data_IF_948790729071
#
_entry.id   IF_948790729071
#
_cell.length_a   1.000
_cell.length_b   1.000
_cell.length_c   1.000
_cell.angle_alpha   90.00
_cell.angle_beta   90.00
_cell.angle_gamma   90.00
#
_symmetry.space_group_name_H-M   'P 1'
#
loop_
_entity.id
_entity.type
_entity.pdbx_description
1 polymer ?
#
# COMPACT_ATOMS: atom_id res chain seq x y z
N UNK A 1 -1.69 17.61 -5.01
CA UNK A 1 -2.64 15.97 -4.70
C UNK A 1 -4.30 17.41 -4.39
N UNK A 2 -5.17 16.78 -4.96
CA UNK A 2 -6.39 16.81 -4.15
C UNK A 2 -6.86 15.85 -2.91
N UNK A 3 -8.13 16.33 -2.65
CA UNK A 3 -8.95 15.55 -2.11
C UNK A 3 -9.06 13.98 -2.70
N UNK A 4 -9.36 14.00 -3.99
CA UNK A 4 -9.65 12.79 -4.57
C UNK A 4 -8.49 11.72 -4.65
N UNK A 5 -7.31 12.36 -4.65
CA UNK A 5 -6.04 11.30 -4.69
C UNK A 5 -5.68 10.76 -3.06
N UNK A 6 -6.33 11.56 -2.31
CA UNK A 6 -5.91 10.98 -1.07
C UNK A 6 -6.99 10.05 0.55
N UNK A 7 -6.11 9.04 0.43
CA UNK A 7 -6.55 8.17 1.53
C UNK A 7 -6.40 8.17 2.95
N UNK A 8 -6.53 7.90 4.03
CA UNK A 8 -6.36 7.66 5.37
C UNK A 8 -6.63 5.85 5.43
N UNK A 9 -5.46 5.36 5.94
CA UNK A 9 -5.72 4.30 6.97
C UNK A 9 -6.46 3.92 7.50
N UNK A 10 -7.47 3.31 7.77
CA UNK A 10 -8.20 2.72 8.87
C UNK A 10 -7.05 2.22 10.25
N UNK A 11 -6.09 1.94 10.47
CA UNK A 11 -5.45 1.56 11.08
C UNK A 11 -5.24 3.50 12.44
N UNK A 12 -5.27 4.45 11.37
CA UNK A 12 -5.06 5.93 11.92
C UNK A 12 -6.78 6.30 13.31
N UNK A 13 -6.42 6.54 14.48
CA UNK A 13 -6.96 6.94 15.63
C UNK A 13 -7.66 8.38 14.93
N UNK A 14 -9.25 8.33 14.63
CA UNK A 14 -10.17 9.47 14.02
C UNK A 14 -9.83 9.60 12.50
N UNK A 15 -9.14 8.40 12.41
CA UNK A 15 -9.65 8.25 10.69
C UNK A 15 -11.14 8.57 9.81
N UNK A 16 -12.30 8.33 10.33
CA UNK A 16 -13.61 8.55 9.86
C UNK A 16 -14.10 9.95 10.06
N UNK A 17 -14.02 10.19 11.12
CA UNK A 17 -13.75 11.86 11.49
C UNK A 17 -13.46 12.32 10.41
N UNK A 18 -12.16 12.12 10.36
CA UNK A 18 -11.16 13.12 9.68
C UNK A 18 -11.51 13.08 8.04
N UNK A 19 -11.89 11.67 7.77
CA UNK A 19 -12.30 11.27 6.31
C UNK A 19 -13.63 12.30 5.52
N UNK A 20 -14.44 12.44 6.70
CA UNK A 20 -15.93 12.87 6.75
C UNK A 20 -16.18 14.60 6.61
N UNK A 21 -14.50 14.81 7.48
CA UNK A 21 -14.60 16.85 7.69
C UNK A 21 -14.22 16.71 6.39
N UNK A 22 -13.01 16.12 5.20
CA UNK A 22 -12.23 16.78 4.98
C UNK A 22 -12.59 15.94 3.69
N UNK A 23 -13.44 15.41 3.23
CA UNK A 23 -13.97 14.47 1.88
C UNK A 23 -13.11 13.53 1.29
N UNK A 24 -12.00 13.08 2.19
CA UNK A 24 -10.94 12.18 1.73
C UNK A 24 -11.73 10.65 1.39
N UNK A 25 -10.71 9.64 1.19
CA UNK A 25 -10.70 8.12 1.30
C UNK A 25 -10.38 7.63 2.45
N UNK A 26 -10.66 6.61 2.26
CA UNK A 26 -10.28 5.57 3.32
C UNK A 26 -9.31 4.60 2.56
N UNK A 27 -8.59 3.65 3.48
CA UNK A 27 -8.11 2.51 2.93
C UNK A 27 -8.11 1.54 3.82
N UNK A 28 -8.76 0.29 3.83
CA UNK A 28 -9.62 -0.55 4.74
C UNK A 28 -8.02 -1.64 4.85
N UNK A 29 -8.00 -1.73 6.51
CA UNK A 29 -6.77 -2.60 7.22
C UNK A 29 -7.05 -3.62 7.65
N UNK A 30 -8.80 -3.61 8.35
CA UNK A 30 -9.33 -4.57 8.89
C UNK A 30 -8.82 -5.72 8.37
N UNK A 31 -8.98 -5.85 7.26
CA UNK A 31 -8.87 -7.68 6.70
C UNK A 31 -7.22 -7.64 6.18
N UNK A 32 -6.25 -7.03 6.70
CA UNK A 32 -5.00 -6.91 7.01
C UNK A 32 -5.04 -8.33 7.98
N UNK A 33 -5.85 -8.35 8.86
CA UNK A 33 -5.90 -9.96 9.54
C UNK A 33 -6.95 -11.32 9.05
N UNK A 34 -6.14 -11.76 7.95
CA UNK A 34 -6.87 -12.85 6.95
C UNK A 34 -7.83 -13.54 7.64
N UNK A 35 -8.36 -13.94 9.05
CA UNK A 35 -9.17 -14.73 9.27
C UNK A 35 -10.45 -13.77 9.28
N UNK A 36 -10.49 -12.01 9.33
CA UNK A 36 -11.45 -11.38 8.92
C UNK A 36 -12.17 -11.71 7.32
N UNK A 37 -11.55 -11.80 6.60
CA UNK A 37 -11.52 -12.49 5.23
C UNK A 37 -12.43 -13.72 5.87
N UNK A 38 -12.51 -14.68 6.35
CA UNK A 38 -13.17 -15.67 6.28
C UNK A 38 -14.58 -16.10 7.64
N UNK A 39 -14.39 -14.70 8.93
CA UNK A 39 -15.51 -14.51 9.76
C UNK A 39 -14.95 -13.51 10.12
N UNK A 40 -15.28 -12.44 9.94
CA UNK A 40 -15.08 -10.93 10.41
C UNK A 40 -15.69 -11.32 11.76
N UNK A 41 -15.11 -10.72 13.06
CA UNK A 41 -15.19 -9.91 14.07
C UNK A 41 -16.39 -8.91 14.48
N UNK A 42 -16.96 -9.59 15.14
CA UNK A 42 -18.06 -7.70 15.25
C UNK A 42 -17.41 -6.57 15.34
N UNK A 43 -16.28 -5.96 15.61
CA UNK A 43 -16.05 -4.71 15.64
C UNK A 43 -15.88 -4.35 14.53
N UNK A 44 -14.95 -5.80 13.59
CA UNK A 44 -14.84 -5.30 12.05
C UNK A 44 -16.19 -5.32 11.35
N UNK A 45 -16.66 -5.80 11.86
CA UNK A 45 -18.08 -5.53 10.92
C UNK A 45 -18.74 -4.15 11.55
N UNK A 46 -18.70 -3.34 12.50
CA UNK A 46 -19.26 -2.45 13.25
C UNK A 46 -18.58 -1.42 12.40
N UNK A 47 -17.03 -1.61 12.30
CA UNK A 47 -16.16 -0.31 11.90
C UNK A 47 -16.30 -0.11 10.40
N UNK A 48 -16.47 -1.61 9.95
CA UNK A 48 -16.93 -1.33 8.20
C UNK A 48 -18.12 -0.42 8.03
N UNK A 49 -19.47 -0.60 8.86
CA UNK A 49 -20.25 0.41 8.90
C UNK A 49 -19.69 1.67 9.08
N UNK A 50 -19.30 1.89 10.05
CA UNK A 50 -18.60 3.48 10.16
C UNK A 50 -18.28 3.87 9.17
N UNK A 51 -17.05 3.08 8.35
CA UNK A 51 -15.77 3.59 7.50
C UNK A 51 -17.24 3.91 6.03
N UNK A 52 -18.17 2.81 5.93
CA UNK A 52 -19.03 3.49 4.27
C UNK A 52 -20.01 4.57 4.52
N UNK A 53 -19.90 4.66 6.04
CA UNK A 53 -20.82 5.97 5.86
C UNK A 53 -19.74 7.56 5.90
N UNK A 54 -18.66 7.47 6.52
CA UNK A 54 -17.32 8.19 6.78
C UNK A 54 -17.03 8.77 5.16
N UNK A 55 -16.74 7.89 4.55
CA UNK A 55 -15.96 7.86 3.11
C UNK A 55 -16.83 7.02 1.81
N UNK A 56 -16.89 8.36 0.73
CA UNK A 56 -17.19 7.72 -0.27
C UNK A 56 -16.49 6.62 -1.53
N UNK A 57 -15.35 6.62 -1.41
CA UNK A 57 -13.61 6.33 -1.62
C UNK A 57 -12.68 5.37 -1.06
N UNK A 58 -13.12 3.99 -1.45
CA UNK A 58 -11.75 3.22 -0.47
C UNK A 58 -10.45 2.46 -1.48
N UNK A 59 -9.55 2.35 -0.81
CA UNK A 59 -8.73 1.50 -1.61
C UNK A 59 -8.61 0.21 -0.32
N UNK A 60 -7.95 -0.96 -0.76
CA UNK A 60 -8.30 -2.27 0.07
C UNK A 60 -6.64 -2.51 0.31
N UNK A 61 -6.40 -2.98 1.57
CA UNK A 61 -5.13 -3.80 1.61
C UNK A 61 -5.26 -5.29 2.43
N UNK A 62 -4.25 -5.96 1.41
CA UNK A 62 -4.87 -7.55 1.25
C UNK A 62 -4.57 -7.50 2.81
N UNK A 63 -4.21 -9.04 3.36
CA UNK A 63 -3.39 -9.39 4.17
C UNK A 63 -2.31 -10.21 3.79
N UNK A 64 -1.27 -9.82 4.66
CA UNK A 64 -0.02 -9.93 4.22
C UNK A 64 1.16 -10.82 5.28
N UNK A 65 0.65 -11.10 6.09
CA UNK A 65 0.93 -11.75 7.20
C UNK A 65 1.18 -13.79 6.86
N UNK A 66 2.77 -14.13 6.65
CA UNK A 66 3.41 -15.20 6.38
C UNK A 66 2.52 -15.42 4.72
N UNK A 67 2.37 -14.26 3.85
CA UNK A 67 1.56 -14.77 2.70
C UNK A 67 2.56 -14.21 1.46
N UNK A 68 3.51 -14.91 1.02
CA UNK A 68 4.68 -14.71 -0.40
C UNK A 68 4.25 -14.97 -1.69
N UNK A 69 3.95 -14.27 -2.46
CA UNK A 69 4.02 -14.72 -4.17
C UNK A 69 5.03 -15.65 -4.44
N UNK A 70 6.11 -15.83 -3.96
CA UNK A 70 7.17 -16.26 -4.62
C UNK A 70 8.06 -17.88 -3.54
N UNK A 71 6.78 -18.01 -2.33
CA UNK A 71 7.27 -18.74 -1.46
C UNK A 71 7.90 -20.17 -2.12
N UNK A 72 8.49 -20.65 -1.34
CA UNK A 72 9.56 -21.94 -1.71
C UNK A 72 8.59 -23.41 -1.17
N UNK A 73 7.64 -23.14 -0.62
CA UNK A 73 7.14 -24.92 -0.40
C UNK A 73 5.83 -24.16 -1.00
N UNK A 74 4.72 -24.69 -2.07
CA UNK A 74 3.51 -24.78 -2.81
C UNK A 74 2.58 -24.55 -2.36
N UNK A 75 2.23 -25.26 -0.43
CA UNK A 75 1.45 -25.07 -0.07
C UNK A 75 1.10 -23.71 0.41
N UNK A 76 2.09 -22.81 0.86
CA UNK A 76 2.36 -21.37 1.15
C UNK A 76 2.25 -20.34 -0.07
N UNK A 77 2.51 -20.94 -1.29
CA UNK A 77 1.69 -20.17 -2.76
C UNK A 77 0.25 -20.69 -2.85
N UNK A 78 -0.07 -21.77 -2.51
CA UNK A 78 -1.27 -21.73 -2.70
C UNK A 78 -1.92 -21.18 -1.46
N UNK A 79 -1.83 -21.18 -0.43
CA UNK A 79 -2.22 -19.70 0.81
C UNK A 79 -2.22 -18.61 0.41
N UNK A 80 -1.19 -18.06 -0.50
CA UNK A 80 -1.07 -16.65 -0.57
C UNK A 80 -2.41 -16.22 -1.77
N UNK A 81 -2.25 -17.42 -2.92
CA UNK A 81 -3.29 -17.31 -3.88
C UNK A 81 -5.07 -17.00 -3.38
N UNK A 82 -5.34 -18.06 -2.41
CA UNK A 82 -6.43 -17.89 -1.92
C UNK A 82 -6.78 -16.85 -1.21
N UNK A 83 -5.98 -16.49 -0.41
CA UNK A 83 -5.91 -15.17 0.57
C UNK A 83 -6.29 -13.86 -0.35
N UNK A 84 -5.42 -13.58 -1.26
CA UNK A 84 -5.13 -12.33 -2.20
C UNK A 84 -6.49 -12.75 -3.19
N UNK A 85 -7.60 -14.11 -3.60
CA UNK A 85 -8.66 -13.96 -4.36
C UNK A 85 -9.65 -13.60 -3.38
N UNK A 86 -9.71 -13.90 -1.63
CA UNK A 86 -10.95 -13.20 -1.21
C UNK A 86 -10.56 -12.08 -0.89
N UNK A 87 -9.34 -11.34 -0.33
CA UNK A 87 -9.04 -9.92 -0.71
C UNK A 87 -9.83 -9.27 -1.91
N UNK A 88 -9.12 -9.82 -2.85
CA UNK A 88 -9.87 -9.27 -4.18
C UNK A 88 -11.41 -9.08 -4.38
N UNK A 89 -12.23 -10.17 -3.85
CA UNK A 89 -13.58 -10.01 -3.81
C UNK A 89 -14.08 -9.20 -2.28
N UNK A 90 -13.46 -9.16 -1.77
CA UNK A 90 -13.55 -8.10 -1.12
C UNK A 90 -13.63 -6.98 -1.02
N UNK A 91 -12.38 -6.45 -1.73
CA UNK A 91 -12.39 -5.51 -2.45
C UNK A 91 -13.38 -5.14 -3.67
N UNK A 92 -13.68 -5.65 -4.04
CA UNK A 92 -15.05 -5.85 -5.21
C UNK A 92 -16.38 -5.10 -4.25
N UNK A 93 -16.29 -5.67 -3.50
CA UNK A 93 -17.83 -5.61 -2.42
C UNK A 93 -17.05 -4.32 -1.80
N UNK A 94 -16.00 -3.87 -1.51
CA UNK A 94 -15.96 -2.09 -1.07
C UNK A 94 -15.70 -1.21 -2.10
N UNK A 95 -16.28 -1.76 -3.32
CA UNK A 95 -16.25 -1.00 -4.70
C UNK A 95 -14.44 -0.01 -4.87
N UNK A 96 -13.52 -0.99 -4.39
CA UNK A 96 -12.30 -0.45 -4.28
C UNK A 96 -11.79 -0.74 -5.92
N UNK A 97 -10.83 0.34 -6.33
CA UNK A 97 -10.23 0.37 -7.91
C UNK A 97 -8.44 -0.08 -7.91
N UNK A 98 -8.09 -0.06 -6.20
CA UNK A 98 -6.92 -0.19 -5.79
C UNK A 98 -6.74 -1.05 -4.53
N UNK A 99 -6.31 -2.07 -5.19
CA UNK A 99 -5.79 -3.16 -3.90
C UNK A 99 -4.46 -3.67 -3.61
N UNK A 100 -3.85 -2.86 -2.18
CA UNK A 100 -2.31 -3.25 -1.64
C UNK A 100 -2.61 -4.57 -2.03
N UNK A 101 -1.36 -5.19 -1.83
CA UNK A 101 -0.40 -6.32 -1.51
C UNK A 101 1.10 -6.32 -1.55
N UNK A 102 1.55 -6.89 -0.33
CA UNK A 102 3.06 -6.85 0.01
C UNK A 102 3.62 -7.77 -1.52
N UNK A 103 5.08 -7.62 -1.23
CA UNK A 103 5.61 -8.71 -2.38
C UNK A 103 5.91 -9.78 -1.19
N UNK A 104 6.09 -9.73 -0.53
CA UNK A 104 6.44 -11.14 1.03
C UNK A 104 8.14 -11.22 0.88
N UNK A 105 8.90 -10.33 0.64
CA UNK A 105 10.45 -10.60 0.43
C UNK A 105 10.91 -10.16 1.29
N UNK A 106 11.65 -11.34 2.04
CA UNK A 106 12.53 -11.70 3.03
C UNK A 106 13.79 -11.92 2.96
N UNK A 107 14.51 -10.74 3.22
CA UNK A 107 16.08 -10.75 3.41
C UNK A 107 16.64 -12.08 3.64
N UNK A 108 18.20 -12.41 3.01
CA UNK A 108 18.84 -13.88 3.31
C UNK A 108 17.79 -15.19 3.60
N UNK A 109 16.67 -14.99 3.30
CA UNK A 109 15.63 -15.63 2.67
C UNK A 109 15.92 -16.38 1.50
N UNK A 110 15.41 -15.12 0.72
CA UNK A 110 15.18 -15.55 -1.31
C UNK A 110 16.58 -15.02 -1.67
N UNK A 111 16.90 -15.37 -2.75
CA UNK A 111 17.31 -14.56 -3.70
C UNK A 111 16.62 -13.98 -4.46
N UNK A 112 17.57 -12.79 -4.88
CA UNK A 112 16.82 -11.60 -5.24
C UNK A 112 16.21 -11.91 -6.28
N UNK A 113 17.04 -12.55 -7.69
CA UNK A 113 17.05 -13.45 -8.76
C UNK A 113 15.62 -14.20 -9.17
N UNK A 114 15.32 -14.86 -8.21
CA UNK A 114 14.85 -16.25 -8.18
C UNK A 114 14.05 -15.80 -7.14
N UNK A 115 13.98 -14.98 -6.79
CA UNK A 115 12.60 -14.39 -5.79
C UNK A 115 11.73 -13.58 -7.22
N UNK A 116 12.39 -12.76 -7.98
CA UNK A 116 11.56 -12.20 -9.29
C UNK A 116 11.01 -12.86 -9.97
N UNK A 117 11.65 -13.91 -10.39
CA UNK A 117 11.93 -15.05 -11.17
C UNK A 117 10.10 -15.53 -10.59
N UNK A 118 9.85 -15.89 -9.57
CA UNK A 118 9.15 -17.12 -8.83
C UNK A 118 7.74 -15.97 -8.75
N UNK A 119 8.13 -14.37 -8.19
CA UNK A 119 6.86 -13.66 -8.08
C UNK A 119 6.18 -13.46 -9.70
N UNK A 120 7.19 -13.48 -10.54
CA UNK A 120 6.48 -13.11 -12.07
C UNK A 120 5.70 -14.65 -12.40
N UNK A 121 5.88 -15.54 -12.58
CA UNK A 121 5.05 -16.71 -12.32
C UNK A 121 4.26 -16.34 -12.05
N UNK A 122 3.80 -15.91 -10.38
CA UNK A 122 2.47 -16.22 -9.32
C UNK A 122 1.81 -14.91 -10.29
N UNK A 123 2.06 -14.03 -10.31
CA UNK A 123 1.43 -12.99 -10.85
C UNK A 123 0.75 -13.40 -12.36
N UNK A 124 1.82 -13.50 -13.06
CA UNK A 124 0.89 -13.85 -14.83
C UNK A 124 -0.08 -14.70 -14.49
N UNK A 125 -0.09 -15.59 -13.65
CA UNK A 125 -1.09 -16.75 -13.08
C UNK A 125 -2.36 -16.40 -12.48
N UNK A 126 -2.33 -14.88 -11.72
CA UNK A 126 -3.35 -14.49 -10.71
C UNK A 126 -4.20 -13.41 -11.48
N UNK A 127 -3.29 -12.37 -12.57
CA UNK A 127 -4.05 -11.25 -12.88
C UNK A 127 -4.82 -11.29 -13.72
N UNK A 128 -5.03 -12.64 -14.33
CA UNK A 128 -6.29 -12.64 -15.28
C UNK A 128 -7.75 -13.16 -14.30
N UNK A 129 -7.31 -13.11 -13.17
CA UNK A 129 -9.15 -12.91 -12.38
C UNK A 129 -8.96 -11.27 -11.62
N UNK A 130 -8.02 -10.44 -12.00
CA UNK A 130 -8.25 -9.39 -11.67
C UNK A 130 -9.35 -8.30 -12.52
N UNK A 131 -10.79 -7.84 -12.34
CA UNK A 131 -11.58 -7.67 -12.98
C UNK A 131 -11.08 -6.46 -13.71
N UNK A 132 -11.28 -5.98 -14.85
CA UNK A 132 -11.00 -4.38 -15.82
C UNK A 132 -11.04 -3.71 -14.57
N UNK A 133 -10.38 -2.48 -14.71
CA UNK A 133 -10.30 -1.08 -14.20
C UNK A 133 -9.93 -1.02 -12.23
N UNK A 134 -9.34 -2.56 -11.90
CA UNK A 134 -8.95 -2.57 -11.20
C UNK A 134 -7.41 -3.03 -11.06
N UNK A 135 -7.02 -2.32 -9.86
CA UNK A 135 -4.93 -2.17 -10.03
C UNK A 135 -5.00 -3.36 -8.70
N UNK A 136 -4.09 -4.02 -8.85
CA UNK A 136 -3.10 -4.49 -7.46
C UNK A 136 -1.86 -3.50 -7.40
N UNK A 137 -1.82 -2.78 -6.58
CA UNK A 137 -0.79 -2.01 -6.30
C UNK A 137 0.53 -3.29 -5.29
N UNK A 138 1.61 -3.82 -5.68
CA UNK A 138 2.85 -4.20 -4.83
C UNK A 138 3.53 -3.41 -4.14
N UNK A 139 3.88 -3.58 -3.01
CA UNK A 139 4.15 -2.87 -2.15
C UNK A 139 5.08 -3.20 -1.12
N UNK A 140 6.39 -2.13 -1.62
CA UNK A 140 8.09 -2.71 -0.41
C UNK A 140 7.79 -2.68 0.55
N UNK A 141 8.14 -3.70 1.15
CA UNK A 141 8.35 -3.75 3.00
C UNK A 141 9.98 -3.89 3.45
N UNK A 142 10.44 -5.18 2.90
CA UNK A 142 12.15 -5.56 3.57
C UNK A 142 12.84 -5.75 2.29
N UNK A 143 12.80 -5.23 1.39
CA UNK A 143 13.57 -4.68 0.12
C UNK A 143 14.65 -3.97 0.21
N UNK A 144 15.88 -4.47 -0.04
CA UNK A 144 17.36 -3.68 0.02
C UNK A 144 17.56 -2.38 -0.95
N UNK A 145 16.40 -2.45 -2.12
CA UNK A 145 16.21 -1.34 -2.95
C UNK A 145 15.31 -1.77 -3.62
N UNK A 146 15.15 -0.41 -4.41
CA UNK A 146 13.83 -0.71 -5.35
C UNK A 146 13.94 -1.30 -6.88
N UNK A 147 15.07 -2.21 -6.52
CA UNK A 147 14.90 -2.69 -8.12
C UNK A 147 14.05 -4.19 -8.15
N UNK A 148 14.18 -4.62 -7.00
CA UNK A 148 13.46 -6.26 -6.68
C UNK A 148 12.15 -6.00 -7.08
N UNK A 149 11.23 -4.77 -6.76
CA UNK A 149 9.74 -4.68 -6.89
C UNK A 149 9.78 -4.09 -8.46
N UNK A 150 10.59 -3.35 -9.18
CA UNK A 150 10.12 -2.52 -10.39
C UNK A 150 10.58 -3.87 -11.21
N UNK A 151 11.37 -4.75 -10.87
CA UNK A 151 11.64 -6.04 -11.94
C UNK A 151 10.45 -6.90 -11.98
N UNK A 152 9.88 -7.16 -10.53
CA UNK A 152 8.44 -8.00 -10.92
C UNK A 152 7.55 -6.90 -12.25
N UNK A 153 6.98 -5.78 -11.59
CA UNK A 153 6.36 -4.91 -12.34
C UNK A 153 6.77 -5.12 -14.24
N UNK A 154 8.25 -4.83 -13.89
CA UNK A 154 8.64 -4.53 -15.64
C UNK A 154 8.32 -6.04 -16.30
N UNK A 155 8.82 -7.42 -15.87
CA UNK A 155 8.78 -8.46 -16.55
C UNK A 155 7.31 -8.70 -16.47
N UNK A 156 6.40 -8.57 -15.87
CA UNK A 156 5.02 -8.96 -15.87
C UNK A 156 4.31 -8.27 -16.80
N UNK A 157 4.52 -7.18 -16.93
CA UNK A 157 4.21 -6.38 -17.83
C UNK A 157 2.40 -6.42 -18.38
N UNK A 158 1.89 -6.10 -17.03
CA UNK A 158 0.72 -5.89 -17.53
C UNK A 158 0.35 -4.69 -16.19
N UNK A 159 -0.74 -3.88 -16.98
CA UNK A 159 -1.19 -2.58 -16.11
C UNK A 159 -2.26 -2.96 -15.36
N UNK A 160 -2.31 -4.17 -15.08
CA UNK A 160 -2.99 -4.49 -13.79
C UNK A 160 -2.43 -4.49 -12.39
N UNK A 161 -1.10 -4.74 -12.61
CA UNK A 161 -0.07 -4.43 -11.36
C UNK A 161 0.60 -3.51 -11.10
N UNK A 162 0.97 -2.80 -10.06
CA UNK A 162 1.78 -1.32 -10.47
C UNK A 162 2.51 -1.44 -9.17
N UNK A 163 3.00 -0.67 -8.79
CA UNK A 163 3.55 -0.35 -7.25
C UNK A 163 2.75 0.54 -6.65
N UNK A 164 2.49 0.11 -5.10
CA UNK A 164 2.65 0.87 -4.46
C UNK A 164 3.93 1.06 -3.56
N UNK A 165 4.48 2.74 -3.50
CA UNK A 165 5.46 3.00 -2.98
C UNK A 165 5.48 3.55 -1.04
N UNK A 166 5.60 2.45 -0.43
CA UNK A 166 5.87 3.11 1.06
C UNK A 166 7.31 3.62 1.47
N UNK A 167 7.42 4.69 1.62
CA UNK A 167 8.24 5.46 1.93
C UNK A 167 9.03 5.46 3.37
N UNK A 168 7.85 4.81 4.63
CA UNK A 168 8.57 4.79 5.78
C UNK A 168 9.10 3.58 5.66
N UNK A 169 9.33 2.22 4.66
CA UNK A 169 9.76 1.43 4.39
C UNK A 169 10.78 1.38 4.03
N UNK A 170 10.78 1.92 2.76
CA UNK A 170 11.90 2.95 2.15
C UNK A 170 12.75 3.48 3.02
N UNK A 171 12.68 3.77 4.28
CA UNK A 171 13.97 4.06 5.34
C UNK A 171 13.84 3.42 6.42
N UNK A 172 13.25 2.25 6.07
CA UNK A 172 13.34 1.56 7.83
C UNK A 172 14.75 0.51 7.72
N UNK A 173 15.66 0.09 8.12
CA UNK A 173 16.98 -0.40 8.30
C UNK A 173 16.88 -1.63 7.64
N UNK A 174 16.87 -2.16 6.68
CA UNK A 174 16.74 -3.16 5.36
C UNK A 174 16.40 -2.55 4.51
N UNK A 175 16.51 -1.60 4.25
CA UNK A 175 16.42 -0.55 3.11
C UNK A 175 17.73 -0.05 3.09
N UNK A 176 18.70 -0.12 2.17
CA UNK A 176 20.15 0.87 1.76
C UNK A 176 19.89 1.18 1.00
N UNK A 177 18.75 1.82 0.37
CA UNK A 177 18.86 2.69 -0.71
C UNK A 177 18.24 3.89 -0.34
N UNK A 178 18.78 5.29 -0.57
CA UNK A 178 17.93 6.29 -0.28
C UNK A 178 16.73 6.73 -0.75
N UNK A 179 15.70 7.29 0.21
CA UNK A 179 13.79 7.24 0.05
C UNK A 179 13.86 8.02 -1.55
N UNK A 180 15.04 8.95 -1.86
CA UNK A 180 14.57 9.53 -2.92
C UNK A 180 15.35 8.89 -4.26
N UNK A 181 15.90 7.74 -3.98
CA UNK A 181 16.07 7.10 -5.26
C UNK A 181 15.28 5.91 -5.56
N UNK A 182 14.77 5.18 -4.44
CA UNK A 182 13.28 5.02 -4.65
C UNK A 182 12.24 5.69 -5.52
N UNK A 183 12.22 6.56 -5.37
CA UNK A 183 10.76 7.51 -5.67
C UNK A 183 11.33 7.51 -7.47
N UNK A 184 12.69 7.94 -7.52
CA UNK A 184 13.17 8.28 -8.65
C UNK A 184 13.00 6.90 -10.03
N UNK A 185 13.32 5.98 -9.30
CA UNK A 185 13.28 4.08 -9.62
C UNK A 185 12.20 4.04 -9.74
N UNK A 186 11.35 4.08 -8.68
CA UNK A 186 9.85 3.59 -8.76
C UNK A 186 8.71 4.33 -9.91
N UNK A 187 8.91 5.60 -10.20
CA UNK A 187 8.31 6.63 -10.47
C UNK A 187 6.87 5.96 -11.93
N UNK A 188 8.11 5.61 -12.82
CA UNK A 188 7.49 4.97 -13.64
C UNK A 188 6.23 4.24 -13.58
N UNK A 189 6.52 3.38 -12.47
CA UNK A 189 5.71 2.11 -12.34
C UNK A 189 4.63 1.84 -11.31
N UNK A 190 4.68 3.81 -10.80
CA UNK A 190 3.69 3.60 -9.36
C UNK A 190 2.36 3.99 -9.65
N UNK A 191 1.56 3.74 -8.80
CA UNK A 191 -0.48 4.16 -8.86
C UNK A 191 -0.43 4.22 -7.65
N UNK A 192 0.19 3.93 -6.51
CA UNK A 192 0.12 4.35 -4.86
C UNK A 192 1.23 4.73 -3.86
N UNK A 193 0.81 5.53 -3.09
CA UNK A 193 1.83 5.38 -2.33
C UNK A 193 1.52 5.56 -0.67
N UNK A 194 2.38 4.97 0.23
CA UNK A 194 1.98 5.19 2.00
C UNK A 194 3.13 6.12 2.04
N UNK A 195 2.58 7.12 2.86
CA UNK A 195 2.95 8.31 3.40
C UNK A 195 3.18 7.86 4.92
N UNK A 196 3.97 7.81 5.33
CA UNK A 196 4.14 8.41 7.10
C UNK A 196 5.77 8.24 7.40
N UNK A 197 6.45 8.27 8.24
CA UNK A 197 7.41 8.65 8.71
C UNK A 197 8.10 7.51 9.33
N UNK A 198 9.52 7.90 9.69
CA UNK A 198 10.22 7.21 10.87
C UNK A 198 11.69 7.64 10.72
N UNK A 199 12.73 6.90 11.64
CA UNK A 199 13.97 7.70 11.84
C UNK A 199 15.25 6.73 11.87
N UNK A 200 14.39 5.98 10.55
CA UNK A 200 15.21 5.25 9.41
C UNK A 200 15.84 3.91 10.69
N UNK A 201 15.12 3.74 11.68
CA UNK A 201 15.32 2.37 12.37
C UNK A 201 14.24 1.37 11.89
N UNK A 202 13.13 1.17 13.11
CA UNK A 202 11.97 0.66 12.58
C UNK A 202 10.76 0.92 11.90
N UNK A 203 9.93 0.64 11.72
CA UNK A 203 8.89 0.95 10.98
C UNK A 203 7.73 1.56 11.83
N UNK A 204 7.68 3.10 11.99
CA UNK A 204 6.74 3.20 13.35
C UNK A 204 5.71 3.94 13.12
N UNK A 205 5.12 4.41 11.74
CA UNK A 205 4.68 5.38 11.16
C UNK A 205 4.00 6.35 11.95
N UNK A 206 5.44 7.18 12.43
CA UNK A 206 5.48 8.46 12.64
C UNK A 206 4.12 9.76 11.74
N UNK A 207 4.22 10.54 12.43
CA UNK A 207 3.55 11.75 11.68
C UNK A 207 4.81 11.95 10.50
N UNK A 208 4.42 12.84 9.25
CA UNK A 208 4.74 13.23 8.40
C UNK A 208 6.01 14.10 8.33
N UNK A 209 5.98 15.20 9.87
CA UNK A 209 6.77 16.08 9.81
C UNK A 209 7.89 15.07 10.86
N UNK A 210 7.89 13.94 11.61
CA UNK A 210 8.71 13.40 12.42
C UNK A 210 9.93 12.34 11.84
N UNK A 211 10.87 12.19 11.57
CA UNK A 211 11.61 11.47 11.27
C UNK A 211 12.51 11.98 9.83
N UNK A 212 13.25 10.95 9.72
CA UNK A 212 14.18 11.07 8.52
C UNK A 212 13.72 11.66 7.22
N UNK A 213 12.84 11.19 7.04
CA UNK A 213 12.34 11.06 5.12
C UNK A 213 11.73 12.01 4.74
N UNK A 214 12.55 12.62 3.80
CA UNK A 214 12.37 13.93 3.16
C UNK A 214 10.90 14.08 2.75
N UNK A 215 9.66 14.23 3.32
CA UNK A 215 8.52 13.70 2.56
C UNK A 215 8.24 14.90 1.55
N UNK A 216 8.29 16.25 1.98
CA UNK A 216 8.16 17.80 1.23
C UNK A 216 8.90 17.16 -0.26
N UNK A 217 10.32 16.81 -0.42
CA UNK A 217 10.80 16.26 -1.61
C UNK A 217 10.17 15.26 -2.23
N UNK A 218 9.80 14.51 -1.28
CA UNK A 218 8.91 13.06 -1.91
C UNK A 218 7.86 13.85 -3.01
N UNK A 219 7.10 14.31 -2.59
CA UNK A 219 5.57 14.94 -2.71
C UNK A 219 6.14 16.30 -4.15
N UNK A 220 6.92 16.57 -3.98
CA UNK A 220 7.33 17.35 -4.69
C UNK A 220 7.92 16.98 -6.03
N UNK A 221 8.93 15.86 -5.96
CA UNK A 221 9.01 15.10 -7.34
C UNK A 221 7.82 14.22 -7.90
N UNK A 222 6.51 14.29 -6.72
CA UNK A 222 5.66 13.29 -7.64
C UNK A 222 4.52 14.63 -7.76
N UNK A 223 4.56 15.59 -8.06
CA UNK A 223 3.09 16.47 -8.06
C UNK A 223 2.92 17.01 -9.44
N UNK A 224 3.36 16.15 -10.58
CA UNK A 224 2.63 15.46 -11.55
C UNK A 224 2.81 14.96 -12.08
N UNK A 225 2.25 13.79 -11.20
CA UNK A 225 1.54 12.56 -11.61
C UNK A 225 -0.03 12.28 -10.98
N UNK A 226 -0.75 13.02 -11.66
CA UNK A 226 -1.88 13.06 -11.44
C UNK A 226 -2.41 12.02 -11.21
N UNK A 227 -2.03 10.66 -11.90
CA UNK A 227 -2.51 9.32 -11.49
C UNK A 227 -2.26 8.74 -10.38
N UNK A 228 -1.39 9.23 -9.85
CA UNK A 228 -1.30 9.05 -8.19
C UNK A 228 -1.93 8.89 -7.16
N UNK A 229 -1.94 8.30 -6.18
CA UNK A 229 -3.09 8.02 -4.88
C UNK A 229 -2.22 8.08 -4.06
N UNK A 230 -2.56 8.30 -2.60
CA UNK A 230 -1.49 8.54 -1.57
C UNK A 230 -2.50 8.04 -0.49
N UNK A 231 -2.11 7.26 0.84
CA UNK A 231 -2.60 6.92 2.04
C UNK A 231 -1.89 7.07 3.03
N UNK A 232 -2.19 8.30 3.88
CA UNK A 232 -1.72 8.45 5.59
C UNK A 232 -1.59 7.62 6.22
N UNK A 233 -0.31 6.45 6.30
CA UNK A 233 -0.81 5.75 7.07
C UNK A 233 0.15 5.66 8.66
N UNK A 234 -0.55 6.50 9.03
CA UNK A 234 -0.05 7.42 10.27
C UNK A 234 -1.18 6.85 11.65
N UNK A 235 -0.37 6.92 12.46
CA UNK A 235 -1.41 6.87 14.11
C UNK A 235 -2.35 7.76 14.53
N UNK A 236 -1.93 8.93 13.82
CA UNK A 236 -2.93 9.76 13.76
C UNK A 236 -3.37 10.60 12.38
N UNK A 237 -4.42 10.50 12.15
CA UNK A 237 -4.90 10.92 10.90
C UNK A 237 -5.09 12.41 10.32
N UNK A 238 -5.63 13.40 11.58
CA UNK A 238 -5.85 14.52 11.20
C UNK A 238 -4.38 15.59 11.62
N UNK A 239 -3.57 15.11 11.99
CA UNK A 239 -2.48 16.24 12.02
C UNK A 239 -1.54 16.01 11.27
N UNK A 240 -1.47 14.68 10.08
CA UNK A 240 -0.53 14.87 9.39
C UNK A 240 -2.08 15.98 7.75
N UNK A 241 -3.49 15.48 7.96
CA UNK A 241 -4.14 16.25 6.76
C UNK A 241 -3.67 17.72 7.01
N UNK A 242 -3.66 18.13 8.46
CA UNK A 242 -3.67 19.49 8.41
C UNK A 242 -2.12 20.09 8.21
N UNK A 243 -1.12 19.09 8.04
CA UNK A 243 0.13 19.60 7.71
C UNK A 243 0.71 19.70 6.27
N UNK A 244 -0.28 18.78 5.28
CA UNK A 244 -0.76 18.77 4.05
C UNK A 244 -1.11 19.92 3.80
N UNK A 245 -2.45 20.69 4.28
CA UNK A 245 -2.96 21.62 3.76
C UNK A 245 -1.93 22.84 4.37
N UNK A 246 -1.31 23.02 5.38
CA UNK A 246 -0.46 24.06 5.58
C UNK A 246 1.08 24.11 4.45
N UNK A 247 1.42 22.82 4.35
CA UNK A 247 2.38 23.49 3.08
C UNK A 247 1.78 23.33 1.43
N UNK A 248 0.92 23.45 1.89
CA UNK A 248 0.13 23.71 0.35
C UNK A 248 -0.06 22.36 -0.37
N UNK A 249 0.20 21.68 -0.16
CA UNK A 249 -0.03 19.83 -0.82
C UNK A 249 -1.09 19.27 -1.35
N UNK A 250 -1.99 19.72 0.01
CA UNK A 250 -3.44 19.21 -0.28
C UNK A 250 -4.34 20.56 -0.58
N UNK A 251 -5.26 20.37 -1.53
CA UNK A 251 -6.45 21.32 -1.80
C UNK A 251 -7.50 20.92 -1.64
N UNK A 252 -8.48 21.26 -0.80
CA UNK A 252 -10.15 20.81 -0.71
C UNK A 252 -11.20 21.29 -1.79
#
# INVERSE_FOLDING_TARGET
MDCSQLYISTVSAGCDETAARYGLGLEIAEYCTAANLDAPIPEVVTDAQCHRQAAKRFVFHAPFNELCPAAIDPLAVSLTRHRYAQALAAAQDWGCRLLVVHTGFIPWVYYPEWFVEKSVEFWREFLPQVPEGMVLCLENVMEPSPQIPVDIIRQVDDPRLRLCLDVGHANAELSRTPVMEWVEVCRPYLRHLHLHNNAGGGDLHDPLKRGTIPVEQVLHALAREEHLTYTLETLQAEENVRWLLEKGFLTL
#
